data_IF_868567142755
#
_entry.id   IF_868567142755
#
_cell.length_a   1.000
_cell.length_b   1.000
_cell.length_c   1.000
_cell.angle_alpha   90.00
_cell.angle_beta   90.00
_cell.angle_gamma   90.00
#
_symmetry.space_group_name_H-M   'P 1'
#
loop_
_entity.id
_entity.type
_entity.pdbx_description
1 polymer ?
#
# COMPACT_ATOMS: atom_id res chain seq x y z
N UNK A 1 -41.69 -39.58 -14.59
CA UNK A 1 -41.38 -39.44 -13.44
C UNK A 1 -41.07 -37.31 -14.18
N UNK A 2 -41.38 -36.15 -13.56
CA UNK A 2 -41.51 -35.29 -13.96
C UNK A 2 -39.67 -34.63 -13.64
N UNK A 3 -39.37 -33.81 -14.41
CA UNK A 3 -38.14 -33.43 -14.28
C UNK A 3 -37.58 -32.39 -13.09
N UNK A 4 -36.45 -32.69 -11.96
CA UNK A 4 -36.09 -32.09 -11.42
C UNK A 4 -35.79 -30.70 -11.84
N UNK A 5 -36.74 -29.64 -10.99
CA UNK A 5 -35.94 -28.35 -11.37
C UNK A 5 -35.03 -27.57 -11.44
N UNK A 6 -34.32 -27.31 -12.39
CA UNK A 6 -33.16 -26.48 -12.53
C UNK A 6 -33.13 -25.26 -11.64
N UNK A 7 -32.79 -25.02 -10.61
CA UNK A 7 -32.37 -24.05 -9.50
C UNK A 7 -32.02 -22.56 -10.04
N UNK A 8 -32.47 -21.68 -10.49
CA UNK A 8 -32.14 -20.58 -11.22
C UNK A 8 -31.63 -19.99 -9.95
N UNK A 9 -30.02 -19.64 -10.16
CA UNK A 9 -29.08 -19.37 -9.20
C UNK A 9 -29.51 -17.94 -9.37
N UNK A 10 -30.51 -17.02 -7.85
CA UNK A 10 -31.03 -15.76 -7.87
C UNK A 10 -29.78 -14.61 -8.53
N UNK A 11 -28.72 -14.89 -8.02
CA UNK A 11 -27.26 -14.03 -8.31
C UNK A 11 -27.48 -13.83 -10.43
N UNK A 12 -27.98 -14.62 -10.92
CA UNK A 12 -28.16 -14.34 -12.17
C UNK A 12 -29.66 -13.56 -12.45
N UNK A 13 -30.33 -13.62 -12.23
CA UNK A 13 -31.49 -12.63 -12.39
C UNK A 13 -31.68 -11.52 -12.60
N UNK A 14 -31.64 -11.33 -13.98
CA UNK A 14 -31.33 -9.67 -14.43
C UNK A 14 -32.52 -8.47 -13.68
N UNK A 15 -33.21 -8.80 -13.35
CA UNK A 15 -34.47 -8.38 -12.45
C UNK A 15 -33.58 -8.05 -10.82
N UNK A 16 -33.50 -8.86 -10.81
CA UNK A 16 -32.46 -8.57 -8.81
C UNK A 16 -31.27 -7.96 -8.93
N UNK A 17 -30.22 -8.15 -10.16
CA UNK A 17 -29.25 -7.20 -10.20
C UNK A 17 -29.43 -5.85 -10.61
N UNK A 18 -30.42 -5.88 -11.39
CA UNK A 18 -31.49 -4.29 -11.65
C UNK A 18 -31.63 -3.36 -10.22
N UNK A 19 -32.45 -4.54 -9.95
CA UNK A 19 -33.02 -3.82 -7.90
C UNK A 19 -31.84 -3.45 -7.66
N UNK A 20 -31.00 -4.42 -7.17
CA UNK A 20 -29.77 -3.76 -6.25
C UNK A 20 -29.00 -2.81 -7.45
N UNK A 21 -28.39 -2.32 -8.51
CA UNK A 21 -27.96 -0.81 -9.08
C UNK A 21 -28.79 -0.46 -8.82
N UNK A 22 -30.14 -0.09 -8.36
CA UNK A 22 -31.15 1.29 -8.52
C UNK A 22 -30.79 1.38 -7.17
N UNK A 23 -31.16 0.45 -5.83
CA UNK A 23 -30.21 0.18 -5.04
C UNK A 23 -29.13 1.06 -4.11
N UNK A 24 -28.12 0.67 -4.95
CA UNK A 24 -27.18 1.01 -4.96
C UNK A 24 -26.47 2.67 -5.26
N UNK A 25 -27.39 3.12 -6.61
CA UNK A 25 -27.35 4.56 -7.02
C UNK A 25 -28.39 5.09 -6.09
N UNK A 26 -29.31 4.77 -5.52
CA UNK A 26 -30.37 5.70 -4.43
C UNK A 26 -29.49 5.67 -3.16
N UNK A 27 -28.80 4.91 -2.85
CA UNK A 27 -27.92 4.82 -1.52
C UNK A 27 -26.58 5.33 -1.67
N UNK A 28 -26.07 5.32 -2.36
CA UNK A 28 -24.84 6.08 -2.80
C UNK A 28 -24.58 7.74 -2.68
N UNK A 29 -23.83 7.22 -1.08
CA UNK A 29 -23.28 8.25 -0.34
C UNK A 29 -21.81 8.16 -0.47
N UNK A 30 -21.18 8.94 -1.13
CA UNK A 30 -19.93 9.34 -1.81
C UNK A 30 -19.13 9.32 -0.48
N UNK A 31 -18.82 8.33 -0.81
CA UNK A 31 -17.60 7.80 0.22
C UNK A 31 -16.72 8.75 0.25
N UNK A 32 -16.19 9.66 1.13
CA UNK A 32 -15.10 10.48 1.59
C UNK A 32 -14.24 9.34 1.02
N UNK A 33 -13.38 9.66 -0.03
CA UNK A 33 -12.34 9.05 -0.50
C UNK A 33 -11.13 9.61 0.59
N UNK A 34 -10.11 8.82 1.18
CA UNK A 34 -9.10 9.24 1.85
C UNK A 34 -7.80 9.75 1.25
N UNK A 35 -7.19 10.81 2.04
CA UNK A 35 -6.19 11.90 1.23
C UNK A 35 -5.12 10.62 1.28
N UNK A 36 -4.22 11.09 -0.08
CA UNK A 36 -2.93 10.41 -0.52
C UNK A 36 -1.75 10.86 0.51
N UNK A 37 -1.17 10.16 0.94
CA UNK A 37 0.44 10.91 1.69
C UNK A 37 0.80 11.39 1.04
N UNK A 38 1.11 12.92 0.65
CA UNK A 38 2.08 13.35 -0.33
C UNK A 38 3.74 12.64 0.08
N UNK A 39 4.88 13.31 -1.15
CA UNK A 39 5.91 13.55 -0.81
C UNK A 39 6.78 13.74 0.16
N UNK A 40 6.15 14.91 0.63
CA UNK A 40 6.89 15.63 2.09
C UNK A 40 6.41 15.29 3.29
N UNK A 41 5.29 14.90 3.29
CA UNK A 41 5.13 14.04 4.07
C UNK A 41 5.39 12.48 4.33
N UNK A 42 5.77 11.85 3.83
CA UNK A 42 6.60 10.43 3.76
C UNK A 42 8.22 10.93 4.07
N UNK A 43 8.96 12.29 3.23
CA UNK A 43 10.09 12.91 3.77
C UNK A 43 9.95 13.10 5.40
N UNK A 44 8.64 13.66 5.60
CA UNK A 44 8.87 14.40 7.38
C UNK A 44 8.49 12.69 8.15
N UNK A 45 7.80 11.90 7.88
CA UNK A 45 7.76 10.90 8.86
C UNK A 45 9.07 9.96 8.77
N UNK A 46 10.37 10.32 7.91
CA UNK A 46 11.25 10.20 8.08
C UNK A 46 11.92 10.66 8.96
N UNK A 47 12.27 12.23 8.93
CA UNK A 47 12.97 13.04 9.86
C UNK A 47 12.36 13.06 11.05
N UNK A 48 10.90 12.41 11.40
CA UNK A 48 10.48 12.52 12.82
C UNK A 48 11.29 10.91 13.63
N UNK A 49 12.07 10.14 12.83
CA UNK A 49 12.68 9.39 14.02
C UNK A 49 13.87 9.97 14.53
N UNK A 50 13.99 9.84 15.94
CA UNK A 50 15.01 9.94 16.44
C UNK A 50 16.59 9.84 16.33
N UNK A 51 17.70 10.23 15.87
CA UNK A 51 19.28 9.60 16.50
C UNK A 51 19.15 7.94 16.48
N UNK A 52 18.76 7.46 17.57
CA UNK A 52 17.97 6.42 18.36
C UNK A 52 16.86 5.96 18.29
N UNK A 53 16.46 5.41 17.06
CA UNK A 53 15.19 5.10 17.04
C UNK A 53 15.20 3.70 17.66
N UNK A 54 13.79 3.60 18.23
CA UNK A 54 13.12 2.40 19.13
C UNK A 54 12.99 1.16 17.85
N UNK A 55 12.91 -0.08 17.97
CA UNK A 55 12.41 -1.03 17.19
C UNK A 55 11.27 -0.67 16.27
N UNK A 56 9.95 -0.15 17.21
CA UNK A 56 8.75 0.32 17.32
C UNK A 56 8.78 1.44 16.28
N UNK A 57 9.48 2.32 16.33
CA UNK A 57 9.52 3.73 15.73
C UNK A 57 10.16 2.84 14.72
N UNK A 58 10.99 2.22 14.04
CA UNK A 58 11.40 2.28 12.91
C UNK A 58 10.31 1.47 11.96
N UNK A 59 10.00 0.55 12.70
CA UNK A 59 8.82 -0.43 12.45
C UNK A 59 7.76 0.47 11.95
N UNK A 60 7.17 1.25 12.45
CA UNK A 60 5.92 2.67 12.43
C UNK A 60 6.19 3.70 11.21
N UNK A 61 7.66 3.50 11.02
CA UNK A 61 8.07 4.49 10.37
C UNK A 61 8.35 3.59 8.26
N UNK A 62 8.86 2.40 8.58
CA UNK A 62 9.11 2.27 7.39
C UNK A 62 7.43 1.39 7.35
N UNK A 63 6.72 1.13 7.50
CA UNK A 63 5.02 0.91 7.33
C UNK A 63 4.76 1.28 6.03
N UNK A 64 4.26 2.71 6.63
CA UNK A 64 4.28 3.88 5.53
C UNK A 64 5.01 4.19 4.30
N UNK A 65 6.35 4.10 5.00
CA UNK A 65 7.27 4.85 3.73
C UNK A 65 7.51 3.52 2.70
N UNK A 66 7.58 2.48 3.20
CA UNK A 66 7.62 1.30 2.02
C UNK A 66 6.13 1.26 1.40
N UNK A 67 4.77 1.17 1.59
CA UNK A 67 4.01 1.19 1.24
C UNK A 67 3.70 2.28 0.27
N UNK A 68 4.10 3.43 0.63
CA UNK A 68 4.36 4.57 -0.60
C UNK A 68 5.14 4.09 -1.54
N UNK A 69 6.41 4.01 -1.50
CA UNK A 69 7.69 3.76 -2.28
C UNK A 69 7.81 2.41 -3.47
N UNK A 70 6.85 1.27 -2.73
CA UNK A 70 7.01 0.09 -3.68
C UNK A 70 5.28 0.02 -4.11
N UNK A 71 4.23 0.80 -3.63
CA UNK A 71 2.69 0.80 -4.21
C UNK A 71 1.66 -0.38 -3.46
N UNK A 72 2.77 -0.61 -2.11
CA UNK A 72 2.14 -2.15 -1.38
C UNK A 72 0.60 -1.52 -1.08
N UNK A 73 0.08 -2.48 -0.98
CA UNK A 73 -1.45 -2.79 -0.51
C UNK A 73 -0.80 -3.17 0.88
N UNK A 74 -2.34 -2.88 1.67
CA UNK A 74 -1.85 -2.49 3.49
C UNK A 74 -1.85 -4.75 3.62
N UNK A 75 -2.36 -5.39 2.92
CA UNK A 75 -2.51 -6.58 2.85
C UNK A 75 -1.26 -7.52 2.43
N UNK A 76 -0.70 -6.90 0.97
CA UNK A 76 0.69 -7.03 1.03
C UNK A 76 2.11 -6.85 2.04
N UNK A 77 1.79 -5.57 2.48
CA UNK A 77 2.60 -5.00 3.51
C UNK A 77 2.60 -5.83 4.69
N UNK A 78 1.65 -6.55 4.91
CA UNK A 78 1.29 -7.30 6.30
C UNK A 78 1.68 -8.43 6.39
N UNK A 79 1.94 -9.50 5.10
CA UNK A 79 2.19 -10.46 4.54
C UNK A 79 4.05 -10.25 4.26
N UNK A 80 4.62 -9.34 3.92
CA UNK A 80 6.09 -9.30 3.78
C UNK A 80 6.66 -10.28 4.80
N UNK A 81 7.57 -10.66 4.07
CA UNK A 81 8.61 -12.17 4.80
C UNK A 81 9.95 -11.89 4.62
N UNK A 82 10.81 -11.77 5.23
CA UNK A 82 12.57 -12.05 4.73
C UNK A 82 12.78 -12.61 3.82
N UNK A 83 12.01 -13.88 3.74
CA UNK A 83 12.70 -14.75 2.64
C UNK A 83 12.16 -14.23 1.17
N UNK A 84 11.16 -13.15 1.21
CA UNK A 84 10.60 -12.63 -0.08
C UNK A 84 11.79 -11.36 -0.80
N UNK A 85 12.73 -11.30 0.29
CA UNK A 85 13.78 -10.34 -0.71
C UNK A 85 14.81 -10.51 -1.01
N UNK A 86 15.31 -10.71 -1.94
CA UNK A 86 16.85 -10.90 -2.71
C UNK A 86 17.64 -10.05 -2.64
N UNK A 87 18.76 -10.27 -2.49
CA UNK A 87 19.93 -9.05 -2.78
C UNK A 87 19.95 -9.10 -3.89
N UNK A 88 20.36 -7.78 -4.50
CA UNK A 88 20.80 -7.09 -6.04
C UNK A 88 21.73 -6.05 -5.97
N UNK A 89 22.59 -6.21 -6.66
CA UNK A 89 23.94 -4.76 -7.01
C UNK A 89 23.20 -3.46 -6.30
N UNK A 90 21.52 -3.29 -7.21
CA UNK A 90 21.04 -1.86 -6.75
C UNK A 90 20.26 -1.69 -5.55
N UNK A 91 20.34 -3.17 -4.94
CA UNK A 91 19.40 -2.78 -3.67
C UNK A 91 18.75 -4.16 -3.16
N UNK A 92 17.12 -4.36 -3.21
CA UNK A 92 16.92 -5.48 -3.04
C UNK A 92 15.71 -5.91 -4.10
N UNK A 93 15.81 -7.19 -4.34
CA UNK A 93 14.49 -7.94 -4.94
C UNK A 93 13.30 -8.39 -4.38
N UNK A 94 11.94 -7.79 -4.56
CA UNK A 94 11.02 -8.23 -2.92
C UNK A 94 10.02 -8.91 -4.51
N UNK A 95 10.18 -10.32 -3.65
CA UNK A 95 8.43 -11.13 -4.33
C UNK A 95 7.20 -10.37 -3.65
N UNK A 96 6.35 -10.18 -3.93
CA UNK A 96 5.23 -10.00 -3.20
C UNK A 96 4.45 -11.77 -3.82
N UNK A 97 4.41 -12.23 -2.54
CA UNK A 97 3.76 -13.16 -3.35
C UNK A 97 2.19 -13.00 -3.30
N UNK A 98 0.96 -13.34 -4.32
CA UNK A 98 -0.18 -12.95 -4.84
C UNK A 98 -1.20 -11.94 -4.45
N UNK A 99 -1.27 -10.96 -5.37
CA UNK A 99 -2.34 -10.50 -4.67
C UNK A 99 -3.18 -10.51 -5.07
N UNK A 100 -4.64 -10.91 -4.12
CA UNK A 100 -6.51 -10.50 -4.24
C UNK A 100 -6.68 -10.47 -5.62
N UNK A 101 -5.59 -10.39 -6.49
CA UNK A 101 -6.28 -10.32 -8.38
C UNK A 101 -5.24 -11.50 -8.90
N UNK A 102 -4.40 -11.76 -8.33
CA UNK A 102 -3.52 -12.48 -8.94
C UNK A 102 -3.94 -14.08 -8.70
N UNK A 103 -4.66 -14.60 -9.99
CA UNK A 103 -5.45 -15.71 -9.76
C UNK A 103 -4.60 -16.83 -10.20
N UNK A 104 -3.27 -16.65 -11.20
CA UNK A 104 -2.61 -17.58 -11.17
C UNK A 104 -1.42 -17.34 -9.97
N UNK A 105 -1.31 -16.88 -8.95
CA UNK A 105 0.09 -16.86 -8.12
C UNK A 105 0.97 -16.60 -8.41
N UNK A 106 1.20 -16.44 -9.41
CA UNK A 106 2.47 -15.71 -10.21
C UNK A 106 3.84 -15.13 -9.55
N UNK A 107 3.34 -14.49 -8.64
CA UNK A 107 3.60 -12.87 -7.40
C UNK A 107 3.82 -11.94 -8.30
N UNK A 108 4.43 -11.11 -8.19
CA UNK A 108 5.13 -10.13 -8.71
C UNK A 108 6.51 -9.31 -8.06
N UNK A 109 7.39 -8.89 -8.46
CA UNK A 109 8.59 -8.79 -8.27
C UNK A 109 8.28 -6.78 -7.71
N UNK A 110 8.95 -6.38 -6.55
CA UNK A 110 9.43 -4.93 -7.10
C UNK A 110 10.48 -4.80 -6.23
N UNK A 111 10.93 -3.23 -6.10
CA UNK A 111 12.06 -2.55 -6.38
C UNK A 111 12.68 -2.13 -5.07
N UNK A 112 13.54 -1.92 -4.21
CA UNK A 112 14.06 -1.59 -3.02
C UNK A 112 15.35 -0.88 -3.63
N UNK A 113 15.60 0.30 -4.32
CA UNK A 113 16.58 1.02 -4.86
C UNK A 113 17.65 1.47 -3.78
N UNK A 114 18.75 1.17 -3.18
CA UNK A 114 19.79 1.83 -2.32
C UNK A 114 19.78 3.18 -2.86
N UNK A 115 19.60 3.96 -3.71
CA UNK A 115 19.72 5.37 -3.78
C UNK A 115 18.54 5.96 -3.32
N UNK A 116 17.54 5.26 -3.09
CA UNK A 116 16.56 5.92 -1.97
C UNK A 116 16.82 5.78 -0.65
N UNK A 117 18.57 6.59 -0.36
CA UNK A 117 19.22 6.33 1.10
C UNK A 117 18.43 6.20 2.29
N UNK A 118 17.62 7.52 2.33
CA UNK A 118 16.96 7.54 3.58
C UNK A 118 16.18 6.33 4.10
N UNK A 119 15.35 5.74 2.73
CA UNK A 119 14.54 4.32 2.94
C UNK A 119 15.50 3.12 3.73
N UNK A 120 16.37 3.00 2.51
CA UNK A 120 17.32 2.07 2.36
C UNK A 120 17.79 2.05 3.75
N UNK A 121 18.84 2.69 4.42
CA UNK A 121 19.54 3.01 5.27
C UNK A 121 18.61 3.02 6.65
N UNK A 122 17.23 3.36 6.53
CA UNK A 122 16.11 3.19 7.82
C UNK A 122 16.03 1.54 7.81
N UNK A 123 15.77 0.94 6.37
CA UNK A 123 15.54 -0.54 6.41
C UNK A 123 16.78 -1.23 6.99
N UNK A 124 17.59 -1.28 6.64
CA UNK A 124 18.95 -1.89 6.74
C UNK A 124 19.14 -1.35 8.58
N UNK A 125 18.85 -0.52 9.31
CA UNK A 125 18.89 -0.24 10.68
C UNK A 125 17.94 -0.72 11.26
N UNK A 126 16.48 -0.95 10.91
CA UNK A 126 15.51 -2.06 10.95
C UNK A 126 16.07 -3.55 11.09
N UNK A 127 16.68 -4.23 10.56
CA UNK A 127 16.51 -5.30 10.02
C UNK A 127 17.88 -5.43 11.15
N UNK A 128 18.93 -4.64 11.44
CA UNK A 128 19.84 -4.77 12.30
C UNK A 128 19.28 -5.14 13.52
N UNK A 129 18.45 -4.12 14.14
CA UNK A 129 18.03 -3.49 15.33
C UNK A 129 17.40 -4.76 16.11
N UNK A 130 15.94 -5.18 14.41
CA UNK A 130 15.58 -6.55 14.99
C UNK A 130 16.12 -7.67 14.88
N UNK A 131 17.32 -7.63 14.78
CA UNK A 131 18.12 -9.13 14.51
C UNK A 131 17.26 -9.91 13.82
N UNK A 132 16.61 -9.69 12.14
CA UNK A 132 16.36 -10.14 11.14
C UNK A 132 17.22 -10.02 10.02
N UNK A 133 17.09 -11.40 9.37
CA UNK A 133 18.05 -11.61 8.30
C UNK A 133 16.80 -11.91 7.12
N UNK A 134 17.71 -11.48 6.36
CA UNK A 134 17.01 -11.47 4.58
C UNK A 134 16.83 -12.95 4.61
N UNK A 135 16.18 -13.77 3.70
CA UNK A 135 15.79 -15.05 3.32
C UNK A 135 15.24 -16.10 4.46
N UNK A 136 15.34 -15.55 5.42
CA UNK A 136 14.82 -16.54 6.54
C UNK A 136 13.66 -16.12 6.35
N UNK A 137 12.45 -16.86 6.88
CA UNK A 137 11.01 -17.48 7.09
C UNK A 137 10.61 -16.82 8.08
N UNK A 138 10.16 -15.78 7.91
CA UNK A 138 10.13 -14.58 9.43
C UNK A 138 9.31 -13.30 8.57
N UNK A 139 8.35 -13.03 9.28
CA UNK A 139 7.00 -11.59 8.75
C UNK A 139 8.13 -10.36 9.17
N UNK A 140 7.94 -9.66 8.26
CA UNK A 140 9.51 -8.32 8.39
C UNK A 140 9.03 -7.29 9.00
N UNK A 141 7.24 -7.31 9.05
CA UNK A 141 6.57 -6.23 10.15
C UNK A 141 5.44 -7.00 10.95
N UNK A 142 5.64 -7.93 12.15
CA UNK A 142 5.09 -8.28 13.13
C UNK A 142 4.43 -7.55 14.02
N UNK A 143 3.97 -8.16 15.24
CA UNK A 143 4.10 -7.40 16.16
C UNK A 143 5.14 -7.23 16.95
N UNK A 144 5.49 -6.09 17.59
CA UNK A 144 6.82 -6.42 18.65
C UNK A 144 6.22 -6.31 20.10
N UNK A 145 7.27 -7.40 20.95
CA UNK A 145 7.25 -7.89 22.28
C UNK A 145 8.19 -7.87 22.78
N UNK A 146 8.41 -7.52 23.89
CA UNK A 146 9.12 -8.02 24.67
C UNK A 146 10.15 -9.58 24.97
N UNK A 147 11.09 -9.86 24.46
CA UNK A 147 11.46 -11.07 24.61
C UNK A 147 12.39 -11.25 25.94
N UNK A 148 11.92 -12.24 27.01
CA UNK A 148 12.36 -12.42 27.91
C UNK A 148 13.81 -12.88 28.30
N UNK A 149 13.74 -14.07 27.03
CA UNK A 149 14.90 -14.56 26.83
C UNK A 149 15.95 -13.80 26.37
N UNK A 150 15.83 -13.09 25.16
CA UNK A 150 17.01 -11.78 24.90
C UNK A 150 17.27 -10.75 25.63
N UNK A 151 15.92 -10.40 26.93
CA UNK A 151 15.95 -8.78 27.51
C UNK A 151 15.82 -7.83 26.70
N UNK A 152 15.40 -8.21 25.38
CA UNK A 152 14.63 -6.86 24.05
C UNK A 152 13.24 -7.13 23.57
N UNK A 153 13.53 -5.72 22.87
CA UNK A 153 12.32 -6.26 21.86
C UNK A 153 12.45 -6.80 20.80
N UNK A 154 11.82 -7.79 20.51
CA UNK A 154 12.12 -8.36 19.31
C UNK A 154 10.42 -8.43 18.48
N UNK A 155 10.66 -8.78 17.01
CA UNK A 155 9.37 -8.87 15.86
C UNK A 155 8.80 -10.15 16.44
N UNK A 156 7.71 -10.32 16.48
CA UNK A 156 7.01 -11.81 16.47
C UNK A 156 6.85 -12.21 15.10
N UNK A 157 7.00 -13.79 14.87
CA UNK A 157 6.98 -14.28 13.62
C UNK A 157 5.37 -14.45 13.22
N UNK A 158 4.81 -13.48 12.85
CA UNK A 158 3.47 -13.10 13.09
C UNK A 158 2.70 -12.37 12.30
N UNK A 159 2.01 -12.29 11.40
CA UNK A 159 1.28 -11.32 10.21
C UNK A 159 0.84 -9.86 11.25
N UNK A 160 1.15 -9.04 10.72
CA UNK A 160 0.75 -7.52 11.33
C UNK A 160 -0.77 -7.45 11.30
N UNK A 161 -1.75 -7.31 12.46
CA UNK A 161 -3.15 -6.90 12.25
C UNK A 161 -3.53 -5.97 11.58
N UNK A 162 -4.47 -5.90 10.74
CA UNK A 162 -5.21 -4.82 9.98
C UNK A 162 -5.16 -3.62 11.34
N UNK A 163 -6.06 -3.78 12.01
CA UNK A 163 -6.10 -2.55 13.34
C UNK A 163 -4.93 -2.12 13.57
N UNK A 164 -3.77 -2.63 13.44
CA UNK A 164 -2.41 -2.15 14.28
C UNK A 164 -1.82 -1.29 13.25
N UNK A 165 -1.59 -2.29 11.31
CA UNK A 165 -1.64 -1.48 10.56
C UNK A 165 -2.49 -0.10 10.81
N UNK A 166 -3.52 0.02 10.69
CA UNK A 166 -4.24 1.07 10.70
C UNK A 166 -4.11 2.17 11.39
N UNK A 167 -3.95 1.89 13.06
CA UNK A 167 -3.30 2.83 13.47
C UNK A 167 -1.89 3.35 13.67
N UNK A 168 -1.15 2.49 12.96
CA UNK A 168 0.14 3.07 12.43
C UNK A 168 0.07 4.37 11.57
N UNK A 169 -1.22 4.42 10.73
CA UNK A 169 -1.18 5.29 9.48
C UNK A 169 -1.76 6.30 10.50
N UNK A 170 -3.00 5.97 11.04
CA UNK A 170 -3.07 7.09 11.78
C UNK A 170 -2.00 8.04 13.01
N UNK A 171 -1.33 7.48 13.49
CA UNK A 171 -0.18 7.52 14.31
C UNK A 171 0.24 8.91 13.14
N UNK A 172 0.66 8.22 12.40
CA UNK A 172 1.81 9.20 11.57
C UNK A 172 1.53 10.30 11.07
N UNK A 173 0.42 10.28 10.25
CA UNK A 173 -0.17 11.67 9.88
C UNK A 173 -0.87 12.65 11.29
N UNK A 174 -1.03 12.04 12.50
CA UNK A 174 -1.21 12.39 14.12
C UNK A 174 -0.25 13.22 13.93
N UNK A 175 0.80 12.56 14.11
CA UNK A 175 2.56 13.43 14.31
C UNK A 175 2.97 14.37 13.65
N UNK A 176 2.41 14.60 12.16
CA UNK A 176 2.35 15.81 10.68
C UNK A 176 1.42 16.43 11.29
N UNK A 177 0.83 16.72 12.43
CA UNK A 177 -0.50 17.73 12.89
C UNK A 177 -1.63 17.73 11.61
N UNK A 178 -1.72 16.09 10.95
CA UNK A 178 -3.10 16.03 10.05
C UNK A 178 -3.92 15.60 10.92
N UNK A 179 -5.29 15.95 10.18
CA UNK A 179 -6.49 14.87 10.83
C UNK A 179 -6.60 13.77 10.24
N UNK A 180 -6.49 12.76 11.02
CA UNK A 180 -6.49 11.36 11.03
C UNK A 180 -7.41 10.63 10.32
N UNK A 181 -8.85 11.28 10.35
CA UNK A 181 -9.87 10.95 9.22
C UNK A 181 -10.04 11.34 7.79
N UNK A 182 -9.16 11.77 7.39
CA UNK A 182 -8.49 12.07 6.02
C UNK A 182 -7.90 10.77 5.86
N UNK A 183 -7.18 10.35 6.58
CA UNK A 183 -6.18 9.34 5.58
C UNK A 183 -6.71 7.43 6.42
N UNK A 184 -6.16 6.97 5.63
CA UNK A 184 -6.61 5.39 5.67
C UNK A 184 -5.35 4.18 5.28
N UNK A 185 -5.43 2.91 5.04
CA UNK A 185 -4.61 2.07 5.09
C UNK A 185 -4.69 2.60 2.92
N UNK A 186 -4.92 2.56 2.50
CA UNK A 186 -4.94 2.85 0.84
C UNK A 186 -4.19 4.62 0.82
N UNK A 187 -3.79 5.50 1.50
CA UNK A 187 -3.31 6.76 1.67
C UNK A 187 -1.95 6.59 1.16
N UNK A 188 -0.82 5.67 1.79
CA UNK A 188 0.26 5.45 1.13
C UNK A 188 0.68 5.15 0.18
N UNK A 189 -0.06 4.65 -0.89
CA UNK A 189 -0.08 3.54 -2.03
C UNK A 189 -0.62 4.92 -3.28
N UNK A 190 -1.89 5.24 -2.75
CA UNK A 190 -2.41 6.09 -3.54
C UNK A 190 -1.44 7.72 -3.87
N UNK A 191 -0.77 8.07 -2.82
CA UNK A 191 0.18 9.05 -2.40
C UNK A 191 1.38 8.62 -3.36
N UNK A 192 1.75 7.40 -2.89
CA UNK A 192 3.36 6.47 -4.64
C UNK A 192 2.44 6.76 -5.66
N UNK A 193 1.58 6.53 -5.91
CA UNK A 193 0.98 6.28 -7.56
C UNK A 193 1.04 7.62 -8.20
N UNK A 194 -0.14 8.66 -7.24
CA UNK A 194 -0.04 9.81 -7.57
C UNK A 194 1.23 10.96 -8.05
N UNK A 195 2.27 10.35 -7.08
CA UNK A 195 3.66 10.82 -7.21
C UNK A 195 3.99 10.47 -8.70
N UNK A 196 4.33 9.25 -8.92
CA UNK A 196 4.73 8.74 -10.02
C UNK A 196 4.13 8.52 -11.40
N UNK A 197 2.76 8.77 -11.28
CA UNK A 197 1.99 8.91 -12.65
C UNK A 197 2.17 10.29 -13.13
N UNK A 198 2.80 11.24 -12.75
CA UNK A 198 3.17 12.16 -14.45
C UNK A 198 4.63 12.43 -14.63
N UNK A 199 5.35 11.05 -14.37
CA UNK A 199 6.75 10.46 -14.51
C UNK A 199 6.90 9.02 -15.28
N UNK A 200 5.83 8.37 -15.41
CA UNK A 200 5.81 7.27 -16.19
C UNK A 200 4.26 6.79 -16.58
N UNK A 201 4.57 6.23 -17.90
CA UNK A 201 3.59 4.98 -18.60
C UNK A 201 2.19 4.57 -17.63
N UNK A 202 1.07 4.88 -18.51
CA UNK A 202 0.03 4.23 -17.75
C UNK A 202 0.28 2.83 -17.51
N UNK A 203 0.92 2.16 -18.46
CA UNK A 203 1.37 1.02 -18.82
C UNK A 203 2.20 0.78 -17.38
N UNK A 204 3.27 1.07 -17.05
CA UNK A 204 4.48 0.96 -16.22
C UNK A 204 3.66 1.47 -14.53
N UNK A 205 3.06 2.70 -14.56
CA UNK A 205 1.99 2.33 -12.94
C UNK A 205 1.25 1.49 -12.95
N UNK A 206 0.64 0.58 -14.21
CA UNK A 206 -0.14 -0.78 -13.34
C UNK A 206 0.55 -1.80 -13.27
N UNK A 207 2.33 -1.24 -13.83
CA UNK A 207 2.73 -3.11 -13.38
C UNK A 207 4.00 -2.74 -12.34
N UNK A 208 3.95 -1.66 -11.99
CA UNK A 208 4.39 -1.47 -10.60
C UNK A 208 3.51 -1.21 -9.52
N UNK A 209 2.30 -1.06 -9.48
CA UNK A 209 1.10 -0.73 -8.33
C UNK A 209 0.44 -2.07 -8.50
N UNK A 210 1.29 -3.33 -9.84
CA UNK A 210 0.24 -4.32 -9.63
C UNK A 210 -1.03 -4.50 -10.36
N UNK A 211 -1.73 -3.37 -11.03
CA UNK A 211 -3.09 -3.24 -10.83
C UNK A 211 -3.36 -3.69 -11.95
N UNK A 212 -4.47 -5.09 -12.60
CA UNK A 212 -4.62 -6.04 -13.69
C UNK A 212 -5.71 -5.08 -14.65
N UNK A 213 -6.48 -3.98 -14.00
CA UNK A 213 -7.41 -3.45 -14.58
C UNK A 213 -6.74 -1.52 -14.40
N UNK A 214 -6.94 -0.77 -16.07
CA UNK A 214 -6.41 0.48 -16.30
C UNK A 214 -7.69 1.04 -15.33
N UNK A 215 -8.58 1.12 -15.18
CA UNK A 215 -9.94 1.52 -14.23
C UNK A 215 -9.63 1.68 -12.81
N UNK A 216 -8.84 0.63 -12.33
CA UNK A 216 -8.52 0.68 -11.21
C UNK A 216 -7.51 1.76 -10.65
N UNK A 217 -6.66 2.21 -11.65
CA UNK A 217 -5.52 3.59 -11.27
C UNK A 217 -6.56 4.79 -10.72
N UNK A 218 -7.45 4.82 -11.85
CA UNK A 218 -8.13 6.77 -11.23
C UNK A 218 -8.32 6.16 -10.24
N UNK A 219 -8.89 4.80 -9.82
CA UNK A 219 -9.15 5.27 -7.70
C UNK A 219 -8.45 5.73 -6.93
N UNK A 220 -6.48 5.63 -7.55
CA UNK A 220 -5.36 6.05 -6.36
C UNK A 220 -5.02 6.92 -6.86
N UNK A 221 -5.24 7.38 -8.53
CA UNK A 221 -4.36 8.39 -8.72
C UNK A 221 -5.23 9.82 -8.65
N UNK A 222 -4.49 11.18 -8.32
CA UNK A 222 -5.53 12.18 -7.71
C UNK A 222 -4.65 13.45 -8.90
N UNK A 223 -5.38 13.57 -9.46
CA UNK A 223 -4.93 14.67 -11.02
C UNK A 223 -5.20 15.74 -10.40
N UNK A 224 -3.91 16.55 -9.95
CA UNK A 224 -4.05 18.06 -9.29
C UNK A 224 -5.42 18.74 -10.55
N UNK A 225 -5.22 19.45 -9.88
CA UNK A 225 -6.79 20.83 -10.83
C UNK A 225 -5.99 21.49 -11.92
N UNK A 226 -4.40 21.96 -11.69
CA UNK A 226 -3.89 22.67 -12.58
C UNK A 226 -3.49 21.85 -13.84
N UNK A 227 -3.33 20.54 -13.51
CA UNK A 227 -2.99 19.54 -14.38
C UNK A 227 -4.14 19.60 -15.61
N UNK A 228 -5.50 19.31 -15.23
CA UNK A 228 -6.66 19.24 -16.17
C UNK A 228 -7.06 20.53 -16.55
N UNK A 229 -6.21 21.79 -15.90
CA UNK A 229 -6.83 23.10 -16.90
C UNK A 229 -5.50 23.17 -18.52
N UNK A 230 -4.21 22.60 -17.51
CA UNK A 230 -3.33 22.18 -18.82
C UNK A 230 -3.73 21.55 -20.06
N UNK A 231 -4.43 20.59 -19.99
CA UNK A 231 -4.56 19.47 -20.72
C UNK A 231 -6.02 20.45 -21.28
N UNK A 232 -6.64 21.03 -20.93
CA UNK A 232 -7.95 22.29 -21.23
C UNK A 232 -7.05 22.90 -22.27
N UNK A 233 -6.06 23.62 -22.11
CA UNK A 233 -5.61 24.84 -22.84
C UNK A 233 -4.62 23.84 -24.33
N UNK A 234 -4.23 22.71 -24.52
CA UNK A 234 -3.66 22.27 -25.04
C UNK A 234 -4.78 22.04 -26.75
N UNK A 235 -6.16 22.06 -26.02
CA UNK A 235 -7.01 21.72 -26.82
C UNK A 235 -7.29 23.71 -27.73
N UNK A 236 -6.77 24.51 -27.19
CA UNK A 236 -6.77 25.65 -27.60
C UNK A 236 -7.32 26.23 -29.03
N UNK A 237 -8.81 26.74 -28.22
CA UNK A 237 -9.80 27.24 -29.40
C UNK A 237 -9.55 28.53 -29.30
N UNK A 238 -8.52 29.39 -29.80
CA UNK A 238 -8.53 30.39 -30.01
C UNK A 238 -9.36 30.98 -31.28
N UNK A 239 -10.20 31.36 -31.54
CA UNK A 239 -11.42 32.37 -32.93
C UNK A 239 -10.50 33.68 -33.01
#
# INVERSE_FOLDING_TARGET
MPGLNSWNDPANDQFLSKIVESSNRNNYKSKQRKKPLTPDMIKDILRLLPSEPTLTQLRDCLIPVMSYALLLRHDETSHLNCNHFVEDTNGFKINIPSSKTDTYREGKIVYLSKENRSLFDTFLKYLSKSNLNIGINHFLFGPIKFDKSLQKLSVENKKLPYESFHKIIKNAVIKLGCNPDEFGTHSARSGGASCLAPHISEYDLMLNGRWSDPRSIGSYVETPSAHRFEINQILDINL
#
